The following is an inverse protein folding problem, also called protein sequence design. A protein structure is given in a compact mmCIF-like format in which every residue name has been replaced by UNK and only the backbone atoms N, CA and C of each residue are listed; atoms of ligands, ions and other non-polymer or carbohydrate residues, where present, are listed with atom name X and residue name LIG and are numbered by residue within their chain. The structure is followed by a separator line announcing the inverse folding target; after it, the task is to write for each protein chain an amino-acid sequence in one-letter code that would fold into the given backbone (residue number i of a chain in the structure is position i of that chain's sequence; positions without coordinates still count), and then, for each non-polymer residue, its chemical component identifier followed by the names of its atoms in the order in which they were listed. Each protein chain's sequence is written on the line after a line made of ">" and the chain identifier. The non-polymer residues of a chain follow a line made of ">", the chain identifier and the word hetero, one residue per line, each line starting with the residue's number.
data_IF_827636634126
#
_entry.id   IF_827636634126
#
_cell.length_a   1.000
_cell.length_b   1.000
_cell.length_c   1.000
_cell.angle_alpha   90.00
_cell.angle_beta   90.00
_cell.angle_gamma   90.00
#
_symmetry.space_group_name_H-M   'P 1'
#
loop_
_entity.id
_entity.type
_entity.pdbx_description
1 polymer ?
#
# COMPACT_ATOMS: atom_id res chain seq x y z
N UNK A 1 41.41 -12.51 -18.93
CA UNK A 1 40.15 -13.14 -18.05
C UNK A 1 39.22 -12.09 -17.12
N UNK A 2 37.84 -11.74 -17.33
CA UNK A 2 37.08 -11.13 -16.67
C UNK A 2 36.98 -11.68 -15.53
N UNK A 3 37.93 -11.99 -13.95
CA UNK A 3 37.30 -11.76 -12.94
C UNK A 3 35.60 -11.53 -12.40
N UNK A 4 34.91 -12.37 -12.25
CA UNK A 4 33.38 -11.83 -12.08
C UNK A 4 33.52 -12.38 -10.62
N UNK A 5 33.12 -10.79 -10.02
CA UNK A 5 33.27 -10.74 -8.67
C UNK A 5 31.46 -11.37 -7.95
N UNK A 6 31.53 -12.47 -7.52
CA UNK A 6 30.29 -13.19 -6.90
C UNK A 6 29.79 -11.61 -6.29
N UNK A 7 30.25 -10.97 -5.43
CA UNK A 7 29.66 -9.87 -4.48
C UNK A 7 28.94 -8.91 -4.89
N UNK A 8 29.47 -8.62 -6.45
CA UNK A 8 29.01 -7.43 -7.38
C UNK A 8 27.15 -8.12 -7.63
N UNK A 9 27.53 -9.24 -7.97
CA UNK A 9 25.81 -9.80 -8.82
C UNK A 9 24.53 -9.77 -7.64
N UNK A 10 25.66 -10.65 -6.53
CA UNK A 10 24.54 -10.58 -5.27
C UNK A 10 24.03 -9.20 -4.65
N UNK A 11 25.06 -8.57 -4.89
CA UNK A 11 24.12 -7.00 -4.45
C UNK A 11 23.40 -6.68 -5.29
N UNK A 12 23.44 -7.15 -6.59
CA UNK A 12 22.90 -6.75 -8.09
C UNK A 12 21.27 -7.08 -8.01
N UNK A 13 21.93 -8.32 -6.92
CA UNK A 13 20.38 -9.67 -7.21
C UNK A 13 19.46 -8.97 -6.34
N UNK A 14 20.19 -8.57 -5.03
CA UNK A 14 19.25 -7.98 -3.66
C UNK A 14 18.43 -6.66 -4.24
N UNK A 15 19.22 -5.56 -5.26
CA UNK A 15 18.68 -4.58 -5.63
C UNK A 15 17.55 -4.54 -6.90
N UNK A 16 17.36 -5.71 -7.10
CA UNK A 16 16.62 -6.23 -8.69
C UNK A 16 15.24 -7.04 -7.55
N UNK A 17 15.68 -7.55 -6.23
CA UNK A 17 14.59 -7.89 -5.53
C UNK A 17 13.56 -7.06 -5.02
N UNK A 18 14.77 -5.89 -4.28
CA UNK A 18 14.02 -4.90 -4.03
C UNK A 18 12.54 -4.03 -4.73
N UNK A 19 13.23 -3.88 -6.02
CA UNK A 19 12.34 -3.37 -6.55
C UNK A 19 10.99 -3.80 -7.08
N UNK A 20 10.95 -5.65 -6.79
CA UNK A 20 9.71 -5.98 -6.98
C UNK A 20 8.60 -6.81 -5.88
N UNK A 21 8.93 -5.78 -4.16
CA UNK A 21 8.29 -5.36 -3.09
C UNK A 21 7.34 -4.21 -3.41
N UNK A 22 7.81 -3.39 -3.78
CA UNK A 22 6.51 -2.30 -4.44
C UNK A 22 5.69 -2.85 -5.16
N UNK A 23 4.25 -3.60 -4.27
CA UNK A 23 3.10 -3.82 -4.78
C UNK A 23 2.60 -2.53 -5.36
N UNK A 24 2.10 -2.81 -6.68
CA UNK A 24 1.90 -2.22 -7.57
C UNK A 24 0.60 -1.16 -7.17
N UNK A 25 0.52 -0.19 -6.39
CA UNK A 25 -0.57 -0.03 -6.00
C UNK A 25 -1.20 0.43 -7.14
N UNK A 26 -2.58 0.18 -6.90
CA UNK A 26 -3.59 0.38 -7.97
C UNK A 26 -4.19 1.72 -7.77
N UNK A 27 -4.40 2.26 -8.68
CA UNK A 27 -5.43 4.04 -8.86
C UNK A 27 -6.67 3.64 -9.52
N UNK A 28 -7.66 4.21 -8.93
CA UNK A 28 -8.61 4.07 -9.16
C UNK A 28 -9.20 5.79 -9.10
N UNK A 29 -9.44 6.00 -10.57
CA UNK A 29 -10.04 7.67 -10.23
C UNK A 29 -11.49 7.48 -10.27
N UNK A 30 -12.16 8.37 -9.74
CA UNK A 30 -13.58 8.52 -9.50
C UNK A 30 -14.44 9.97 -9.33
N UNK A 31 -15.48 10.43 -10.01
CA UNK A 31 -15.72 11.33 -9.58
C UNK A 31 -16.97 12.00 -8.91
N UNK A 32 -16.96 12.58 -8.17
CA UNK A 32 -18.06 12.62 -7.11
C UNK A 32 -19.38 12.43 -8.07
N UNK A 33 -20.28 11.44 -6.83
CA UNK A 33 -21.39 10.79 -6.64
C UNK A 33 -21.58 9.88 -7.51
N UNK A 34 -20.30 9.31 -8.37
CA UNK A 34 -20.29 8.03 -8.93
C UNK A 34 -20.27 6.76 -7.99
N UNK A 35 -20.25 5.58 -8.70
CA UNK A 35 -19.89 4.04 -7.85
C UNK A 35 -17.83 3.93 -8.18
N UNK A 36 -17.56 4.01 -6.97
CA UNK A 36 -16.21 3.27 -7.39
C UNK A 36 -15.79 2.00 -6.99
N UNK A 37 -15.08 0.89 -7.78
CA UNK A 37 -14.86 -0.07 -7.64
C UNK A 37 -13.56 -0.77 -7.20
N UNK A 38 -13.42 -1.09 -6.24
CA UNK A 38 -11.70 -1.26 -5.96
C UNK A 38 -11.69 -2.95 -5.90
N UNK A 39 -11.08 -3.58 -6.60
CA UNK A 39 -10.74 -4.65 -7.13
C UNK A 39 -10.29 -5.72 -6.35
N UNK A 40 -10.27 -6.39 -5.15
CA UNK A 40 -9.81 -7.36 -4.37
C UNK A 40 -10.22 -8.45 -4.67
N UNK A 41 -9.05 -9.86 -4.49
CA UNK A 41 -9.50 -11.27 -5.48
C UNK A 41 -8.32 -12.54 -4.62
N UNK A 42 -8.90 -13.20 -4.55
CA UNK A 42 -7.69 -14.30 -4.29
C UNK A 42 -7.86 -16.10 -4.06
N UNK A 43 -7.57 -16.85 -4.24
CA UNK A 43 -8.03 -18.35 -4.64
C UNK A 43 -8.34 -18.74 -3.33
N UNK A 44 -9.96 -18.98 -3.47
CA UNK A 44 -11.11 -19.55 -2.69
C UNK A 44 -10.73 -21.40 -2.96
N UNK A 45 -9.38 -22.19 -3.55
CA UNK A 45 -9.60 -23.40 -3.66
C UNK A 45 -9.56 -24.39 -2.86
N UNK A 46 -8.76 -23.89 -1.54
CA UNK A 46 -8.53 -24.69 -0.33
C UNK A 46 -9.48 -24.19 0.48
N UNK A 47 -10.65 -23.41 0.21
CA UNK A 47 -11.33 -22.96 1.20
C UNK A 47 -11.17 -21.65 1.06
N UNK A 48 -12.13 -20.81 1.96
CA UNK A 48 -12.78 -19.44 2.14
C UNK A 48 -11.94 -18.78 2.98
N UNK A 49 -11.34 -17.45 3.50
CA UNK A 49 -10.83 -16.74 4.09
C UNK A 49 -11.41 -15.61 4.86
N UNK A 50 -11.01 -15.21 6.10
CA UNK A 50 -11.87 -14.14 6.97
C UNK A 50 -10.65 -12.51 5.84
N UNK A 51 -11.18 -12.04 5.97
CA UNK A 51 -10.62 -10.52 5.38
C UNK A 51 -11.48 -9.64 5.39
N UNK A 52 -10.81 -8.27 5.84
CA UNK A 52 -10.97 -7.26 5.78
C UNK A 52 -10.51 -5.72 4.58
N UNK A 53 -11.51 -5.14 4.43
CA UNK A 53 -11.15 -3.79 3.92
C UNK A 53 -11.24 -2.63 5.35
N UNK A 54 -9.82 -1.65 4.87
CA UNK A 54 -9.86 -0.79 6.07
C UNK A 54 -9.64 0.46 5.39
N UNK A 55 -9.40 1.96 6.12
CA UNK A 55 -8.40 2.98 5.06
C UNK A 55 -7.19 2.79 5.71
N UNK A 56 -6.42 3.61 4.56
CA UNK A 56 -4.92 3.91 4.97
C UNK A 56 -4.20 2.54 4.41
N UNK A 57 -2.82 2.39 4.79
CA UNK A 57 -1.88 1.03 4.13
C UNK A 57 -2.26 0.00 4.93
N UNK A 58 -1.81 -0.82 4.61
CA UNK A 58 -2.02 -2.49 5.14
C UNK A 58 -1.07 -2.50 6.13
N UNK A 59 -1.69 -2.40 7.67
CA UNK A 59 -0.67 -2.65 9.14
C UNK A 59 -0.17 -4.06 9.11
N UNK A 60 0.59 -4.48 9.88
CA UNK A 60 1.16 -5.47 10.25
C UNK A 60 0.33 -6.26 10.61
N UNK A 61 -0.30 -6.10 11.61
CA UNK A 61 -2.07 -6.97 11.71
C UNK A 61 -3.05 -6.32 11.93
N UNK A 62 -4.33 -7.30 11.48
CA UNK A 62 -5.34 -6.96 10.79
C UNK A 62 -5.64 -5.10 9.91
N UNK A 63 -6.77 -5.04 10.09
CA UNK A 63 -6.69 -3.58 9.03
C UNK A 63 -7.18 -2.49 10.07
N UNK A 64 -6.84 -1.45 9.74
CA UNK A 64 -6.73 0.15 10.15
C UNK A 64 -8.19 0.56 10.33
N UNK A 65 -8.97 1.30 10.90
CA UNK A 65 -10.24 1.66 10.30
C UNK A 65 -11.14 0.85 9.64
N UNK A 66 -11.50 -0.30 9.69
CA UNK A 66 -12.27 -0.93 9.48
C UNK A 66 -13.52 -0.58 8.60
N UNK A 67 -13.64 -0.94 7.74
CA UNK A 67 -14.81 -0.38 6.70
C UNK A 67 -15.61 -1.60 6.75
N UNK A 68 -15.28 -2.67 6.25
CA UNK A 68 -15.97 -4.15 5.98
C UNK A 68 -14.93 -5.22 6.64
N UNK A 69 -15.88 -6.03 7.20
CA UNK A 69 -14.94 -7.08 7.58
C UNK A 69 -15.88 -8.76 7.46
N UNK A 70 -15.05 -10.06 7.14
CA UNK A 70 -15.88 -10.64 6.90
C UNK A 70 -15.18 -12.42 7.41
N UNK A 71 -16.49 -13.16 7.80
CA UNK A 71 -15.84 -14.63 8.16
C UNK A 71 -15.34 -15.88 6.84
N UNK A 72 -15.16 -15.00 5.91
CA UNK A 72 -15.08 -15.55 5.06
C UNK A 72 -16.32 -16.12 4.13
N UNK A 73 -17.68 -16.37 4.70
CA UNK A 73 -18.75 -16.59 4.11
C UNK A 73 -19.36 -15.37 3.89
N UNK A 74 -19.29 -14.68 4.98
CA UNK A 74 -20.24 -13.32 5.19
C UNK A 74 -19.85 -12.67 5.38
N UNK A 75 -20.37 -11.37 5.05
CA UNK A 75 -20.38 -9.58 5.58
C UNK A 75 -20.50 -9.77 7.35
N UNK A 76 -19.46 -9.82 8.33
CA UNK A 76 -19.85 -9.39 9.77
C UNK A 76 -19.61 -7.95 9.99
N UNK A 77 -18.81 -7.38 9.79
CA UNK A 77 -18.80 -6.42 10.07
C UNK A 77 -18.86 -4.89 8.96
N UNK A 78 -19.85 -4.31 8.80
CA UNK A 78 -20.03 -2.69 7.93
C UNK A 78 -20.57 -1.51 8.42
N UNK A 79 -19.57 -0.50 8.93
CA UNK A 79 -20.91 0.34 9.94
C UNK A 79 -20.99 1.39 9.35
N UNK A 80 -20.76 1.59 7.35
CA UNK A 80 -21.26 2.25 6.56
C UNK A 80 -21.87 1.61 5.23
N UNK A 81 -23.27 1.46 5.17
CA UNK A 81 -24.16 1.63 4.02
C UNK A 81 -23.37 2.14 2.48
N UNK A 82 -22.63 2.84 2.63
CA UNK A 82 -21.94 3.22 1.25
C UNK A 82 -21.22 2.01 0.80
N UNK A 83 -20.60 1.14 1.52
CA UNK A 83 -19.34 0.27 1.63
C UNK A 83 -20.52 -1.21 1.11
N UNK A 84 -20.35 -1.77 0.00
CA UNK A 84 -20.72 -2.89 -0.06
C UNK A 84 -18.97 -3.59 -0.81
N UNK A 85 -19.67 -4.79 -0.75
CA UNK A 85 -18.60 -6.29 -1.32
C UNK A 85 -19.51 -6.61 -2.66
N UNK A 86 -19.00 -6.19 -3.98
CA UNK A 86 -19.32 -6.53 -5.44
C UNK A 86 -19.37 -8.05 -5.54
N UNK A 87 -18.62 -8.97 -5.49
CA UNK A 87 -18.38 -10.16 -5.45
C UNK A 87 -18.99 -11.40 -4.83
N UNK A 88 -18.78 -12.41 -5.13
CA UNK A 88 -18.97 -13.64 -4.74
C UNK A 88 -17.72 -13.93 -3.66
N UNK A 89 -17.84 -13.69 -2.44
CA UNK A 89 -17.23 -14.10 -1.32
C UNK A 89 -16.84 -15.44 -1.29
N UNK A 90 -17.51 -16.40 -1.68
CA UNK A 90 -17.28 -17.78 -1.67
C UNK A 90 -16.47 -18.20 -2.54
N UNK A 91 -16.11 -17.32 -3.62
CA UNK A 91 -15.36 -17.44 -4.81
C UNK A 91 -13.90 -16.54 -4.87
N UNK A 92 -13.72 -16.34 -3.60
CA UNK A 92 -13.03 -15.07 -3.42
C UNK A 92 -12.46 -13.51 -3.98
N UNK A 93 -13.98 -13.80 -4.64
CA UNK A 93 -14.12 -12.23 -5.01
C UNK A 93 -14.57 -10.70 -3.84
N UNK A 94 -13.73 -10.34 -3.18
CA UNK A 94 -13.83 -9.68 -1.93
C UNK A 94 -13.77 -8.25 -2.67
N UNK A 95 -13.83 -7.76 -4.09
CA UNK A 95 -14.05 -6.54 -4.69
C UNK A 95 -15.10 -5.05 -3.67
N UNK A 96 -14.42 -3.88 -3.21
CA UNK A 96 -15.69 -3.16 -2.63
C UNK A 96 -16.29 -2.07 -3.71
N UNK A 97 -17.18 -1.82 -3.37
CA UNK A 97 -17.54 -0.86 -4.19
C UNK A 97 -18.03 0.02 -3.35
N UNK A 98 -17.50 1.49 -3.37
CA UNK A 98 -17.92 2.53 -2.60
C UNK A 98 -19.42 3.66 -3.03
N UNK A 99 -20.50 3.49 -3.04
CA UNK A 99 -21.44 3.74 -3.09
C UNK A 99 -21.40 5.71 -3.60
N UNK A 100 -21.94 6.80 -4.54
CA UNK A 100 -21.77 8.10 -4.16
C UNK A 100 -20.50 8.38 -3.73
N UNK A 101 -19.27 8.38 -4.42
CA UNK A 101 -17.94 9.18 -3.79
C UNK A 101 -17.94 10.62 -3.94
N UNK A 102 -16.76 10.58 -2.91
CA UNK A 102 -17.23 12.40 -2.47
C UNK A 102 -15.70 12.57 -2.33
N UNK A 103 -15.14 13.89 -1.93
CA UNK A 103 -13.84 14.13 -1.74
C UNK A 103 -13.45 13.35 -0.58
N UNK A 104 -14.32 13.15 0.55
CA UNK A 104 -13.63 12.64 1.79
C UNK A 104 -13.25 10.99 1.49
N UNK A 105 -14.21 10.41 0.53
CA UNK A 105 -13.09 8.90 0.05
C UNK A 105 -12.13 9.16 -0.86
N UNK A 106 -11.50 9.99 -1.52
CA UNK A 106 -10.30 10.22 -1.45
C UNK A 106 -9.34 9.47 -0.29
N UNK A 107 -7.90 8.84 -1.04
CA UNK A 107 -7.06 8.61 -0.19
C UNK A 107 -7.13 6.71 -0.36
N UNK A 108 -5.72 6.17 0.28
CA UNK A 108 -5.90 4.74 0.40
C UNK A 108 -6.80 3.89 0.93
N UNK A 109 -7.21 2.26 0.59
CA UNK A 109 -7.79 1.37 1.08
C UNK A 109 -7.01 0.25 1.09
N UNK A 110 -6.75 -0.57 2.34
CA UNK A 110 -6.19 -1.94 2.30
C UNK A 110 -7.12 -2.96 2.18
N UNK A 111 -7.26 -3.90 1.20
CA UNK A 111 -8.07 -4.94 1.25
C UNK A 111 -6.40 -5.94 2.42
N UNK A 112 -7.16 -6.41 2.67
CA UNK A 112 -6.08 -7.79 3.42
C UNK A 112 -6.85 -9.24 3.62
N UNK A 113 -6.52 -10.48 2.89
CA UNK A 113 -6.86 -11.48 3.18
C UNK A 113 -6.40 -11.94 4.37
N UNK A 114 -6.64 -13.01 5.11
CA UNK A 114 -6.08 -13.67 6.10
C UNK A 114 -6.18 -15.35 5.91
N UNK A 115 -5.02 -15.14 5.51
CA UNK A 115 -4.17 -16.47 4.68
C UNK A 115 -3.97 -17.04 6.29
N UNK A 116 -3.96 -18.66 6.59
CA UNK A 116 -4.17 -19.47 7.81
C UNK A 116 -2.38 -19.62 7.44
N UNK A 117 -1.33 -19.02 8.94
CA UNK A 117 -0.30 -18.77 8.94
C UNK A 117 0.87 -17.69 9.13
N UNK A 118 1.74 -17.55 9.88
CA UNK A 118 2.70 -16.56 9.82
C UNK A 118 2.33 -15.89 8.12
N UNK A 119 2.77 -14.04 8.66
CA UNK A 119 2.44 -13.64 7.38
C UNK A 119 1.94 -14.02 5.90
N UNK A 120 1.24 -14.92 6.29
CA UNK A 120 0.41 -15.58 4.66
C UNK A 120 -0.79 -14.35 4.09
N UNK A 121 -1.03 -13.67 4.77
CA UNK A 121 -1.77 -12.88 4.56
C UNK A 121 -1.65 -12.11 2.60
N UNK A 122 -2.78 -12.07 1.98
CA UNK A 122 -2.78 -11.70 1.01
C UNK A 122 -3.23 -9.56 1.30
N UNK A 123 -2.24 -8.97 1.14
CA UNK A 123 -2.54 -7.73 1.22
C UNK A 123 -2.69 -6.71 0.04
N UNK A 124 -3.49 -5.77 -0.17
CA UNK A 124 -3.69 -5.19 -1.54
C UNK A 124 -3.58 -3.54 -0.88
N UNK A 125 -2.76 -2.34 -1.53
CA UNK A 125 -3.50 -0.90 -1.67
C UNK A 125 -3.80 -0.65 -2.85
N UNK A 126 -4.95 -0.36 -2.45
CA UNK A 126 -5.59 0.49 -3.88
C UNK A 126 -5.41 2.29 -3.12
N UNK A 127 -5.60 3.09 -4.16
CA UNK A 127 -5.60 4.42 -3.82
C UNK A 127 -6.53 4.84 -4.81
N UNK A 128 -7.87 5.44 -3.92
CA UNK A 128 -8.83 6.31 -4.60
C UNK A 128 -8.50 7.47 -5.23
N UNK A 129 -8.62 8.10 -6.32
CA UNK A 129 -8.29 9.70 -6.51
C UNK A 129 -9.93 10.39 -7.12
N UNK A 130 -9.96 11.60 -6.80
CA UNK A 130 -11.16 12.29 -7.11
C UNK A 130 -10.64 12.93 -8.00
N UNK A 131 -11.79 12.61 -9.18
CA UNK A 131 -11.17 13.59 -10.47
C UNK A 131 -11.95 15.30 -10.83
N UNK A 132 -11.19 16.09 -10.29
CA UNK A 132 -11.48 17.39 -10.32
C UNK A 132 -12.19 17.79 -11.18
N UNK A 133 -13.73 18.49 -11.21
CA UNK A 133 -14.13 18.97 -12.51
C UNK A 133 -13.51 19.97 -12.34
N UNK A 134 -12.60 20.42 -14.33
CA UNK A 134 -12.48 21.12 -14.71
C UNK A 134 -13.49 22.05 -15.15
N UNK A 135 -13.84 23.26 -14.37
CA UNK A 135 -14.84 24.08 -14.49
C UNK A 135 -14.62 24.32 -15.77
N UNK A 136 -15.36 24.13 -17.05
CA UNK A 136 -15.68 24.14 -18.38
C UNK A 136 -15.84 25.78 -18.08
N UNK A 137 -15.34 26.59 -18.82
CA UNK A 137 -15.70 27.94 -18.87
C UNK A 137 -16.83 28.17 -19.32
N UNK A 138 -17.96 28.32 -17.87
CA UNK A 138 -18.86 29.40 -18.66
C UNK A 138 -18.97 30.35 -19.37
N UNK A 139 -19.06 30.28 -20.81
CA UNK A 139 -19.27 31.48 -21.85
C UNK A 139 -20.49 31.93 -21.59
N UNK A 140 -20.42 33.30 -20.51
CA UNK A 140 -21.55 34.19 -20.27
C UNK A 140 -21.28 34.89 -22.02
N UNK A 141 -22.64 34.71 -22.52
CA UNK A 141 -22.44 35.33 -23.62
C UNK A 141 -23.35 36.38 -22.84
N UNK A 142 -23.06 37.48 -23.20
CA UNK A 142 -23.21 38.72 -22.95
C UNK A 142 -24.35 39.14 -23.89
N UNK A 143 -25.55 39.00 -23.60
CA UNK A 143 -26.53 39.52 -24.79
C UNK A 143 -26.62 41.14 -24.74
N UNK A 144 -25.63 41.52 -25.92
CA UNK A 144 -25.40 42.82 -25.79
C UNK A 144 -26.13 43.00 -26.62
N UNK A 145 -27.70 43.51 -26.09
CA UNK A 145 -28.57 44.56 -27.06
C UNK A 145 -28.12 45.83 -26.97
N UNK A 146 -28.46 46.53 -28.53
CA UNK A 146 -28.26 47.81 -28.54
C UNK A 146 -29.03 48.55 -28.16
N UNK A 147 -29.74 48.83 -26.99
CA UNK A 147 -30.89 50.03 -27.10
C UNK A 147 -30.48 51.26 -27.17
N UNK A 148 -30.97 52.26 -28.23
CA UNK A 148 -30.49 53.39 -28.68
C UNK A 148 -31.50 54.28 -28.27
N UNK A 149 -30.66 55.00 -26.81
CA UNK A 149 -31.01 56.40 -26.63
C UNK A 149 -30.39 57.01 -25.25
N UNK A 150 -29.67 58.19 -25.00
CA UNK A 150 -29.05 59.01 -24.63
C UNK A 150 -30.33 59.68 -23.66
N UNK A 151 -30.28 59.52 -22.09
CA UNK A 151 -30.90 60.44 -21.54
C UNK A 151 -29.59 60.50 -20.22
N UNK A 152 -29.05 61.35 -19.92
CA UNK A 152 -28.48 61.60 -18.31
C UNK A 152 -29.20 62.38 -17.31
N UNK A 153 -28.48 62.05 -15.71
CA UNK A 153 -28.53 62.10 -14.72
C UNK A 153 -29.43 61.99 -14.01
N UNK A 154 -29.53 61.13 -13.04
CA UNK A 154 -29.36 61.88 -11.76
C UNK A 154 -28.57 60.94 -10.47
N UNK A 155 -27.93 61.22 -9.70
CA UNK A 155 -26.97 60.34 -8.57
C UNK A 155 -28.66 60.60 -7.59
N UNK A 156 -28.44 58.80 -6.82
CA UNK A 156 -28.34 59.10 -5.23
C UNK A 156 -28.26 57.42 -5.10
N UNK A 157 -27.60 57.45 -3.58
CA UNK A 157 -27.50 56.50 -3.22
C UNK A 157 -28.71 55.58 -2.28
N UNK A 158 -28.64 54.23 -2.29
CA UNK A 158 -28.94 53.31 -0.82
C UNK A 158 -28.63 51.95 -0.98
N UNK A 159 -28.64 51.26 -0.32
CA UNK A 159 -28.13 49.42 -0.31
C UNK A 159 -29.29 49.09 0.70
N UNK A 160 -29.63 47.68 0.26
CA UNK A 160 -30.80 46.86 0.93
C UNK A 160 -29.90 45.94 1.79
N UNK A 161 -29.72 46.61 3.32
CA UNK A 161 -29.56 45.96 4.02
C UNK A 161 -30.57 44.33 4.30
N UNK A 162 -29.74 42.94 4.51
CA UNK A 162 -30.63 42.98 5.64
C UNK A 162 -29.65 41.98 6.53
N UNK A 163 -29.67 41.62 7.67
CA UNK A 163 -28.89 41.33 8.30
C UNK A 163 -29.84 40.31 10.06
N UNK A 164 -29.54 39.42 10.19
CA UNK A 164 -30.01 38.37 11.37
C UNK A 164 -28.98 37.59 11.64
N UNK A 165 -28.07 37.65 11.96
CA UNK A 165 -27.62 37.58 13.63
C UNK A 165 -28.08 36.32 14.85
N UNK A 166 -27.42 35.65 15.01
CA UNK A 166 -27.17 35.29 16.37
C UNK A 166 -26.14 34.71 16.74
N UNK A 167 -25.50 35.59 16.82
CA UNK A 167 -23.96 35.02 17.46
C UNK A 167 -23.68 35.94 19.00
N UNK A 168 -23.69 35.33 19.99
CA UNK A 168 -23.13 35.54 21.46
C UNK A 168 -21.97 35.64 21.66
N UNK A 169 -21.10 36.52 21.97
CA UNK A 169 -19.59 36.12 22.10
C UNK A 169 -19.15 35.73 23.67
N UNK A 170 -18.00 35.30 23.91
CA UNK A 170 -17.28 34.78 25.16
C UNK A 170 -15.60 34.66 24.80
N UNK A 171 -14.64 35.74 24.85
CA UNK A 171 -13.34 35.47 24.29
C UNK A 171 -12.42 35.50 25.54
N UNK A 172 -11.40 35.34 25.98
CA UNK A 172 -10.00 34.72 25.15
C UNK A 172 -9.33 33.73 26.28
N UNK A 173 -8.75 32.56 25.65
CA UNK A 173 -8.23 31.85 26.31
C UNK A 173 -6.85 30.77 25.05
N UNK A 174 -5.79 31.28 25.18
CA UNK A 174 -4.60 30.50 25.51
C UNK A 174 -4.49 29.92 24.73
N UNK A 175 -3.77 29.90 23.41
CA UNK A 175 -3.08 29.28 22.47
C UNK A 175 -1.93 28.15 23.24
N UNK A 176 -2.57 26.82 24.08
CA UNK A 176 -1.35 25.77 24.02
C UNK A 176 -1.46 25.65 22.87
N UNK A 177 -0.04 25.95 22.41
CA UNK A 177 0.83 24.97 21.10
C UNK A 177 0.59 23.31 22.53
N UNK A 178 -0.30 22.52 22.08
CA UNK A 178 -0.19 20.93 22.45
C UNK A 178 0.74 20.34 21.00
N UNK A 179 1.88 20.26 21.86
CA UNK A 179 2.72 19.80 20.94
C UNK A 179 1.92 18.01 21.16
N UNK A 180 1.22 18.26 19.33
CA UNK A 180 1.16 16.84 18.50
C UNK A 180 2.73 16.41 17.92
N UNK A 181 3.67 16.04 19.37
CA UNK A 181 4.56 15.23 18.97
C UNK A 181 4.49 13.55 19.45
N UNK A 182 3.75 13.14 18.92
CA UNK A 182 4.10 11.27 18.61
C UNK A 182 3.38 11.01 17.69
N UNK A 183 2.45 10.97 16.81
CA UNK A 183 1.54 10.72 15.69
C UNK A 183 2.36 10.80 14.25
N UNK A 184 3.95 10.93 14.08
CA UNK A 184 4.39 10.94 12.87
C UNK A 184 5.42 9.93 13.22
N UNK A 185 5.33 9.28 13.70
CA UNK A 185 6.83 7.93 13.49
C UNK A 185 6.07 6.59 14.60
N UNK A 186 5.45 6.11 12.78
CA UNK A 186 5.70 4.78 12.59
C UNK A 186 4.93 3.99 11.41
N UNK A 187 5.76 4.60 10.29
CA UNK A 187 5.02 4.16 9.00
C UNK A 187 6.01 3.94 7.87
N UNK A 188 7.11 4.21 8.15
CA UNK A 188 8.46 3.99 7.19
C UNK A 188 9.32 2.96 7.96
N UNK A 189 8.80 2.75 9.01
CA UNK A 189 10.27 1.58 9.63
C UNK A 189 9.55 -0.15 9.61
N UNK A 190 8.42 -0.55 8.62
CA UNK A 190 8.40 -1.60 8.86
C UNK A 190 8.55 -2.52 7.82
N UNK A 191 8.94 -1.57 6.43
CA UNK A 191 9.62 -1.99 5.60
C UNK A 191 10.89 -2.28 5.60
N UNK A 192 11.54 -1.48 6.53
CA UNK A 192 13.06 -0.91 7.12
C UNK A 192 12.79 -2.28 8.29
N UNK A 193 12.34 -2.89 9.36
CA UNK A 193 11.99 -3.46 9.73
C UNK A 193 12.59 -5.22 9.20
N UNK A 194 11.41 -5.21 8.16
CA UNK A 194 11.54 -6.69 7.87
C UNK A 194 12.44 -6.54 6.34
N UNK A 195 13.45 -5.71 5.84
CA UNK A 195 14.68 -5.28 5.42
C UNK A 195 15.71 -5.69 6.11
N UNK A 196 15.91 -5.15 7.50
CA UNK A 196 16.80 -5.37 8.30
C UNK A 196 16.80 -6.28 9.27
N UNK A 197 15.78 -7.43 9.35
CA UNK A 197 15.65 -8.61 9.98
C UNK A 197 16.11 -9.48 8.13
N UNK A 198 15.52 -9.54 7.46
CA UNK A 198 15.62 -10.32 6.33
C UNK A 198 17.37 -10.15 5.83
N UNK A 199 18.32 -8.94 5.76
CA UNK A 199 19.18 -8.54 5.93
C UNK A 199 20.26 -9.27 7.26
N UNK A 200 19.78 -9.33 8.49
CA UNK A 200 19.92 -9.74 9.59
C UNK A 200 20.54 -11.39 9.71
N UNK A 201 19.28 -11.88 9.07
CA UNK A 201 18.87 -13.22 8.70
C UNK A 201 19.98 -13.59 7.18
N UNK A 202 20.13 -13.10 6.22
CA UNK A 202 21.14 -13.23 5.48
C UNK A 202 22.50 -12.73 6.08
N UNK A 203 23.00 -12.11 6.59
CA UNK A 203 24.69 -11.96 7.56
C UNK A 203 25.04 -13.34 8.54
N UNK A 204 24.07 -13.48 8.91
CA UNK A 204 23.72 -14.54 9.68
C UNK A 204 23.94 -16.21 9.34
N UNK A 205 23.32 -16.42 8.03
CA UNK A 205 23.25 -17.68 7.47
C UNK A 205 24.62 -18.02 6.66
N UNK A 206 24.80 -16.81 5.90
CA UNK A 206 25.73 -16.65 4.57
C UNK A 206 26.91 -16.92 5.30
N UNK A 207 27.65 -16.64 6.30
CA UNK A 207 28.65 -17.26 6.70
C UNK A 207 29.36 -18.65 7.79
N UNK A 208 27.92 -19.05 7.84
CA UNK A 208 27.59 -20.25 8.46
C UNK A 208 27.60 -21.33 6.70
N UNK A 209 26.94 -20.94 6.01
CA UNK A 209 26.69 -21.92 4.54
C UNK A 209 28.36 -21.52 4.07
N UNK A 210 29.20 -20.42 3.79
CA UNK A 210 30.68 -20.62 3.35
C UNK A 210 31.28 -21.80 4.29
N UNK A 211 31.38 -21.41 5.67
CA UNK A 211 31.74 -22.10 6.86
C UNK A 211 31.85 -23.84 6.33
N UNK A 212 30.66 -24.19 5.40
CA UNK A 212 30.09 -25.60 5.24
C UNK A 212 30.87 -25.89 4.38
N UNK A 213 30.95 -24.77 3.16
CA UNK A 213 31.35 -25.37 1.82
C UNK A 213 32.89 -25.35 2.02
N UNK A 214 33.63 -24.29 2.88
CA UNK A 214 34.95 -24.20 3.31
C UNK A 214 35.46 -25.68 4.09
N UNK A 215 34.58 -26.38 4.89
CA UNK A 215 34.79 -27.97 5.62
C UNK A 215 34.61 -28.55 4.10
N UNK A 216 33.41 -28.70 3.83
CA UNK A 216 33.27 -29.66 2.55
C UNK A 216 34.26 -29.79 1.67
N UNK A 217 34.98 -28.74 1.35
CA UNK A 217 36.13 -28.81 0.16
C UNK A 217 37.57 -28.85 1.16
N UNK A 218 37.59 -28.96 2.20
CA UNK A 218 38.45 -29.54 3.16
C UNK A 218 38.31 -30.93 3.35
N UNK A 219 37.16 -31.44 3.35
CA UNK A 219 36.97 -33.15 3.79
C UNK A 219 37.31 -33.70 2.01
N UNK A 220 36.68 -33.12 0.86
CA UNK A 220 37.22 -33.80 -0.40
C UNK A 220 38.29 -33.33 -0.63
N UNK A 221 39.05 -32.33 -0.06
CA UNK A 221 40.76 -32.28 -0.53
C UNK A 221 41.11 -33.23 0.42
N UNK A 222 40.67 -33.44 0.89
CA UNK A 222 41.38 -34.82 2.27
C UNK A 222 41.32 -36.06 1.95
N UNK A 223 40.18 -36.59 1.30
CA UNK A 223 39.49 -37.64 0.74
C UNK A 223 40.40 -37.73 -0.25
N UNK A 224 40.54 -36.67 -1.59
CA UNK A 224 41.37 -36.37 -2.42
C UNK A 224 42.87 -36.89 -2.59
N UNK A 225 43.56 -36.63 -0.84
CA UNK A 225 44.84 -37.20 -0.80
C UNK A 225 44.76 -38.40 -0.13
N UNK A 226 43.65 -39.31 0.20
CA UNK A 226 43.76 -40.65 0.51
C UNK A 226 43.77 -41.40 -0.97
N UNK A 227 43.56 -40.99 -1.94
CA UNK A 227 43.19 -41.85 -2.99
C UNK A 227 44.00 -42.19 -4.02
N UNK A 228 45.38 -42.01 -3.39
CA UNK A 228 46.98 -41.91 -4.63
C UNK A 228 47.60 -42.80 -3.13
N UNK A 229 48.36 -43.89 -3.00
CA UNK A 229 48.77 -44.93 -4.32
C UNK A 229 48.81 -46.43 -3.47
N UNK A 230 48.46 -47.40 -4.70
CA UNK A 230 48.43 -49.04 -4.42
C UNK A 230 50.10 -49.16 -4.71
N UNK A 231 50.14 -49.78 -3.53
CA UNK A 231 51.82 -50.48 -3.55
C UNK A 231 51.80 -51.68 -4.72
N UNK A 232 52.85 -50.67 -5.47
CA UNK A 232 53.71 -52.03 -6.32
C UNK A 232 54.50 -52.61 -5.68
N UNK A 233 54.11 -54.43 -5.63
CA UNK A 233 55.13 -54.87 -5.09
C UNK A 233 56.20 -55.72 -6.03
N UNK A 234 57.06 -54.99 -5.96
CA UNK A 234 58.05 -55.27 -6.95
C UNK A 234 58.50 -56.34 -6.47
N UNK A 235 58.55 -57.55 -7.39
CA UNK A 235 59.40 -58.97 -7.18
C UNK A 235 60.80 -59.47 -7.22
N UNK A 236 61.31 -59.83 -6.32
CA UNK A 236 62.59 -60.06 -5.88
C UNK A 236 62.66 -61.13 -6.75
N UNK A 237 63.23 -61.14 -7.81
CA UNK A 237 64.07 -62.39 -9.11
C UNK A 237 65.69 -62.65 -8.43
N UNK A 238 65.80 -64.28 -7.51
CA UNK A 238 67.03 -64.61 -7.18
C UNK A 238 66.30 -65.95 -7.46
#
# INVERSE_FOLDING_TARGET
>A
MRRHNPLRAIFSIFLLQYQAHLDSAQNVMASVGDMATLFCTYSASEGTASMCWGRGVCPISKCNDVIIWTDGIKVTTKPSEKYQLFGDIEKGNVSLTINRVTYSDEGTYCCRVEIPGIFNDIKKEITVRIQEDEDEPVLVAAVYKPDTAPFKKLITTIKPKNTDSTQQLLSPGTHHKIEASTEIYMDNHQDLIMIIVKSILLFSLLPLFLLVLHFKARVKRMHSVWTVRPCTTDALSG
#
